data_IF_063636259841
#
_entry.id   IF_063636259841
#
_cell.length_a   1.000
_cell.length_b   1.000
_cell.length_c   1.000
_cell.angle_alpha   90.00
_cell.angle_beta   90.00
_cell.angle_gamma   90.00
#
_symmetry.space_group_name_H-M   'P 1'
#
loop_
_entity.id
_entity.type
_entity.pdbx_description
1 polymer ?
#
# COMPACT_ATOMS: atom_id res chain seq x y z
N UNK A 1 -10.01 1.02 12.60
CA UNK A 1 -10.62 1.99 11.76
C UNK A 1 -9.88 2.30 10.50
N UNK A 2 -9.38 1.29 10.15
CA UNK A 2 -8.67 1.12 8.71
C UNK A 2 -9.60 -0.18 7.58
N UNK A 3 -9.16 -1.23 8.08
CA UNK A 3 -9.55 -2.08 7.07
C UNK A 3 -10.95 -2.50 7.30
N UNK A 4 -11.54 -2.79 8.15
CA UNK A 4 -13.04 -3.06 8.53
C UNK A 4 -13.36 -1.87 7.82
N UNK A 5 -13.06 -0.58 7.53
CA UNK A 5 -13.59 0.37 6.64
C UNK A 5 -14.27 -0.44 4.99
N UNK A 6 -12.89 -0.85 4.67
CA UNK A 6 -13.33 -2.04 2.95
C UNK A 6 -14.09 -2.89 3.64
N UNK A 7 -13.95 -3.90 4.82
CA UNK A 7 -14.99 -4.99 4.46
C UNK A 7 -16.60 -4.19 4.58
N UNK A 8 -16.68 -3.02 5.66
CA UNK A 8 -17.89 -2.54 6.04
C UNK A 8 -18.36 -1.52 3.95
N UNK A 9 -17.28 -1.31 3.63
CA UNK A 9 -17.68 -0.88 2.00
C UNK A 9 -18.15 -2.21 1.13
N UNK A 10 -17.52 -3.38 1.13
CA UNK A 10 -17.57 -4.13 0.14
C UNK A 10 -19.30 -5.16 0.78
N UNK A 11 -19.68 -4.70 1.98
CA UNK A 11 -20.62 -4.90 2.57
C UNK A 11 -21.79 -4.36 1.82
N UNK A 12 -21.55 -2.97 2.45
CA UNK A 12 -23.05 -2.20 1.65
C UNK A 12 -23.00 -1.94 0.06
N UNK A 13 -21.82 -2.27 -0.43
CA UNK A 13 -22.08 -2.40 -1.82
C UNK A 13 -22.65 -3.73 -2.11
N UNK A 14 -22.79 -4.68 -2.04
CA UNK A 14 -23.22 -5.88 -1.67
C UNK A 14 -24.47 -6.18 -1.67
N UNK A 15 -25.11 -5.19 -0.33
CA UNK A 15 -26.54 -5.07 -0.08
C UNK A 15 -27.49 -3.91 -1.16
N UNK A 16 -26.18 -3.89 -1.87
CA UNK A 16 -26.86 -2.24 -2.80
C UNK A 16 -27.35 -1.08 -2.26
N UNK A 17 -26.33 -0.51 -1.42
CA UNK A 17 -26.75 0.65 -0.63
C UNK A 17 -25.17 1.73 -0.43
N UNK A 18 -25.25 2.02 -1.98
CA UNK A 18 -23.82 2.27 -2.15
C UNK A 18 -23.85 4.06 -1.80
N UNK A 19 -24.97 4.76 -0.96
CA UNK A 19 -25.25 6.13 -0.24
C UNK A 19 -24.57 5.84 1.19
N UNK A 20 -24.52 4.42 1.22
CA UNK A 20 -24.14 4.17 3.04
C UNK A 20 -22.34 3.82 3.16
N UNK A 21 -22.21 4.03 2.10
CA UNK A 21 -20.38 3.72 1.37
C UNK A 21 -19.36 4.73 1.98
N UNK A 22 -18.61 4.50 2.32
CA UNK A 22 -17.16 5.73 2.67
C UNK A 22 -16.98 6.16 1.34
N UNK A 23 -16.91 6.90 0.52
CA UNK A 23 -16.78 7.49 -0.20
C UNK A 23 -16.62 8.90 -0.96
N UNK A 24 -15.91 9.10 -1.84
CA UNK A 24 -16.26 10.90 -2.14
C UNK A 24 -17.41 11.21 -2.70
N UNK A 25 -18.40 10.24 -3.01
CA UNK A 25 -19.89 10.85 -3.64
C UNK A 25 -20.96 10.30 -2.66
N UNK A 26 -20.48 9.70 -1.25
CA UNK A 26 -21.45 9.16 -0.24
C UNK A 26 -20.63 10.07 1.05
N UNK A 27 -20.45 9.23 2.18
CA UNK A 27 -19.55 9.33 3.14
C UNK A 27 -17.88 9.62 3.45
N UNK A 28 -18.39 10.99 3.35
CA UNK A 28 -16.86 11.08 3.01
C UNK A 28 -15.90 11.23 4.34
N UNK A 29 -14.21 10.78 4.03
CA UNK A 29 -13.24 11.01 4.37
C UNK A 29 -12.10 11.49 4.23
N UNK A 30 -12.54 12.54 3.98
CA UNK A 30 -11.44 13.34 3.48
C UNK A 30 -10.25 13.53 4.00
N UNK A 31 -8.97 13.62 3.11
CA UNK A 31 -7.79 13.72 4.16
C UNK A 31 -7.05 15.47 4.10
N UNK A 32 -7.79 15.92 5.08
CA UNK A 32 -8.02 17.28 4.80
C UNK A 32 -6.33 17.99 5.17
N UNK A 33 -5.84 17.19 6.52
CA UNK A 33 -4.40 17.45 6.53
C UNK A 33 -3.33 17.60 5.42
N UNK A 34 -3.47 16.65 5.03
CA UNK A 34 -2.61 16.25 3.53
C UNK A 34 -2.72 17.62 2.78
N UNK A 35 -4.54 17.80 2.09
CA UNK A 35 -4.80 18.82 0.98
C UNK A 35 -4.69 20.31 1.56
N UNK A 36 -4.35 20.43 3.37
CA UNK A 36 -4.06 21.91 3.49
C UNK A 36 -2.75 21.70 3.44
N UNK A 37 -1.36 20.53 3.12
CA UNK A 37 -0.02 20.28 3.53
C UNK A 37 0.52 20.73 1.32
N UNK A 38 -0.75 20.19 0.65
CA UNK A 38 -0.59 20.33 -0.74
C UNK A 38 -0.40 21.77 -0.86
N UNK A 39 -1.99 22.62 -0.58
CA UNK A 39 -1.87 23.92 -0.79
C UNK A 39 -0.97 24.89 -0.16
N UNK A 40 -0.23 24.75 0.79
CA UNK A 40 0.62 25.43 1.27
C UNK A 40 2.15 25.25 0.73
N UNK A 41 2.51 24.07 0.07
CA UNK A 41 3.35 23.63 -1.06
C UNK A 41 3.09 24.65 -2.41
N UNK A 42 2.26 24.54 -2.54
CA UNK A 42 1.81 24.89 -3.92
C UNK A 42 1.44 26.64 -4.19
N UNK A 43 1.21 27.37 -2.82
CA UNK A 43 1.06 28.68 -2.88
C UNK A 43 2.24 29.24 -1.96
N UNK A 44 3.37 28.15 -2.24
CA UNK A 44 4.60 28.49 -1.37
C UNK A 44 6.02 30.04 -2.14
N UNK A 45 5.82 29.40 -3.38
CA UNK A 45 6.79 30.68 -4.25
C UNK A 45 5.67 31.83 -3.97
N UNK A 46 7.07 32.71 -3.91
CA UNK A 46 6.20 34.31 -3.87
C UNK A 46 5.48 34.78 -2.96
N UNK A 47 4.97 33.68 -1.69
CA UNK A 47 4.86 34.01 -0.48
C UNK A 47 5.78 33.77 0.59
N UNK A 48 6.63 32.29 1.27
CA UNK A 48 6.23 31.63 2.17
C UNK A 48 7.90 31.68 1.69
N UNK A 49 8.17 31.53 0.14
CA UNK A 49 9.76 30.88 -0.48
C UNK A 49 9.97 32.04 -1.52
N UNK A 50 10.05 33.22 -1.15
CA UNK A 50 10.32 34.68 -1.89
C UNK A 50 11.23 34.77 -3.59
N UNK A 51 12.31 33.72 -3.05
CA UNK A 51 13.34 33.51 -4.12
C UNK A 51 12.69 32.52 -4.92
N UNK A 52 11.56 31.50 -4.68
CA UNK A 52 11.05 30.37 -5.15
C UNK A 52 10.54 30.66 -6.71
N UNK A 53 11.03 29.66 -7.82
CA UNK A 53 9.75 30.37 -8.95
C UNK A 53 8.76 29.11 -9.34
N UNK A 54 8.74 28.04 -8.51
CA UNK A 54 8.05 26.93 -8.60
C UNK A 54 7.65 26.37 -7.32
N UNK A 55 6.39 25.93 -7.18
CA UNK A 55 6.41 24.70 -5.94
C UNK A 55 7.34 23.77 -5.92
N UNK A 56 7.74 22.95 -4.84
CA UNK A 56 8.90 21.83 -4.59
C UNK A 56 8.59 20.38 -5.43
N UNK A 57 7.27 20.48 -6.10
CA UNK A 57 6.50 19.03 -7.02
C UNK A 57 5.68 19.69 -7.32
N UNK A 58 5.18 19.65 -9.07
CA UNK A 58 3.94 19.47 -9.53
C UNK A 58 2.91 18.60 -9.06
N UNK A 59 3.29 17.68 -7.93
CA UNK A 59 2.32 16.65 -7.18
C UNK A 59 1.34 17.72 -6.61
N UNK A 60 1.80 18.90 -6.12
CA UNK A 60 0.73 19.50 -5.09
C UNK A 60 -0.22 20.22 -5.68
N UNK A 61 -0.19 20.68 -7.28
CA UNK A 61 -0.92 21.99 -7.94
C UNK A 61 -0.43 22.15 -8.58
N UNK A 62 -0.99 22.87 -9.67
CA UNK A 62 -0.35 23.46 -11.19
C UNK A 62 -0.95 23.02 -12.34
N UNK A 63 0.12 23.42 -13.59
CA UNK A 63 -0.02 22.86 -14.71
C UNK A 63 0.08 21.62 -14.90
N UNK A 64 -0.09 20.37 -15.80
CA UNK A 64 0.18 19.22 -16.46
C UNK A 64 1.44 19.63 -17.60
N UNK A 65 2.66 18.51 -16.90
CA UNK A 65 3.59 18.83 -17.75
C UNK A 65 3.33 17.71 -18.70
N UNK A 66 3.73 17.58 -19.62
CA UNK A 66 3.46 16.44 -21.19
C UNK A 66 4.79 16.25 -21.70
N UNK A 67 5.46 14.70 -21.97
CA UNK A 67 6.66 14.79 -22.84
C UNK A 67 6.38 14.01 -23.90
N UNK A 68 6.24 14.19 -25.40
CA UNK A 68 6.27 12.86 -26.01
C UNK A 68 4.48 12.28 -25.73
N UNK A 69 3.61 13.85 -26.01
CA UNK A 69 2.50 13.12 -25.92
C UNK A 69 1.73 12.43 -24.69
N UNK A 70 2.84 12.03 -23.70
CA UNK A 70 2.49 11.75 -22.60
C UNK A 70 2.49 12.36 -21.35
N UNK A 71 2.16 12.24 -19.80
CA UNK A 71 1.76 12.95 -19.01
C UNK A 71 3.48 12.58 -18.20
N UNK A 72 4.14 13.41 -17.96
CA UNK A 72 5.10 13.90 -17.36
C UNK A 72 5.13 13.86 -15.74
N UNK A 73 4.26 15.00 -15.59
CA UNK A 73 3.46 14.88 -13.83
C UNK A 73 2.49 15.75 -13.86
N UNK A 74 1.59 15.66 -12.92
CA UNK A 74 0.12 16.12 -13.54
C UNK A 74 -0.42 16.49 -11.03
N UNK A 75 -0.90 17.19 -10.64
CA UNK A 75 -1.10 17.32 -9.53
C UNK A 75 -1.85 16.14 -9.19
N UNK A 76 -1.42 15.22 -8.17
CA UNK A 76 -1.91 14.18 -7.21
C UNK A 76 -2.84 14.58 -6.44
N UNK A 77 -4.52 14.44 -6.76
CA UNK A 77 -5.61 14.60 -5.99
C UNK A 77 -5.81 13.37 -4.95
N UNK A 78 -6.50 14.05 -3.42
CA UNK A 78 -6.24 13.01 -2.91
C UNK A 78 -7.51 13.22 -1.98
N UNK A 79 -8.44 12.01 -1.73
CA UNK A 79 -9.91 11.93 -1.61
C UNK A 79 -10.44 10.80 -0.61
N UNK A 80 -11.27 10.00 -0.59
CA UNK A 80 -11.48 9.22 0.65
C UNK A 80 -10.73 8.31 0.53
N UNK A 81 -10.35 7.46 -0.60
CA UNK A 81 -9.85 5.79 -1.61
C UNK A 81 -8.40 6.25 -0.60
N UNK A 82 -7.33 7.93 -1.15
CA UNK A 82 -6.20 8.13 -0.20
C UNK A 82 -6.20 8.16 1.15
N UNK A 83 -7.30 9.01 1.80
CA UNK A 83 -7.62 8.71 3.23
C UNK A 83 -7.33 6.90 3.89
N UNK A 84 -7.91 6.32 2.92
CA UNK A 84 -8.30 4.81 3.62
C UNK A 84 -7.09 3.89 3.43
N UNK A 85 -6.37 4.41 2.64
CA UNK A 85 -5.19 3.46 1.53
C UNK A 85 -3.91 4.02 2.68
N UNK A 86 -3.80 5.27 3.21
CA UNK A 86 -2.82 5.77 4.02
C UNK A 86 -3.04 5.38 5.46
N UNK A 87 -3.77 5.15 6.09
CA UNK A 87 -4.33 4.58 7.44
C UNK A 87 -4.07 3.06 7.04
N UNK A 88 -3.97 2.29 6.04
CA UNK A 88 -3.62 0.83 6.59
C UNK A 88 -2.46 0.98 5.91
N UNK A 89 -1.56 1.38 5.07
CA UNK A 89 0.20 2.36 5.28
C UNK A 89 0.38 2.10 6.86
N UNK A 90 -0.43 3.45 7.78
CA UNK A 90 0.08 3.31 9.00
C UNK A 90 -0.18 2.05 9.83
N UNK A 91 -1.21 1.60 10.02
CA UNK A 91 -1.91 0.14 10.23
C UNK A 91 -0.28 -0.81 10.20
N UNK A 92 -0.20 -1.13 9.02
CA UNK A 92 1.47 -2.24 8.29
C UNK A 92 2.47 -1.81 9.06
N UNK A 93 2.79 -0.33 9.17
CA UNK A 93 4.34 0.16 9.49
C UNK A 93 3.83 -0.51 11.43
N UNK A 94 3.15 0.18 11.58
CA UNK A 94 2.79 0.12 13.29
C UNK A 94 2.80 -1.10 13.78
N UNK A 95 2.17 -2.26 13.10
CA UNK A 95 2.39 -3.90 13.62
C UNK A 95 3.80 -4.16 13.26
N UNK A 96 4.86 -4.09 11.92
CA UNK A 96 5.64 -4.49 11.74
C UNK A 96 6.65 -3.61 12.98
N UNK A 97 6.36 -2.22 13.68
CA UNK A 97 7.45 -2.03 14.61
C UNK A 97 7.01 -2.63 15.86
N UNK A 98 5.75 -3.03 15.97
CA UNK A 98 5.45 -3.37 17.19
C UNK A 98 6.24 -4.62 17.39
N UNK A 99 5.90 -5.88 16.23
CA UNK A 99 6.99 -7.09 16.56
C UNK A 99 8.44 -6.80 17.37
N UNK A 100 8.77 -5.94 15.85
CA UNK A 100 10.29 -5.85 16.13
C UNK A 100 10.36 -5.12 17.29
N UNK A 101 10.08 -4.16 17.83
CA UNK A 101 10.41 -3.56 19.04
C UNK A 101 10.07 -4.53 20.39
N UNK A 102 8.69 -5.39 20.00
CA UNK A 102 8.68 -6.29 21.08
C UNK A 102 9.64 -7.26 21.71
N UNK A 103 10.11 -7.52 20.13
CA UNK A 103 11.69 -8.13 19.97
C UNK A 103 12.48 -7.92 20.17
N UNK A 104 12.87 -6.70 20.34
CA UNK A 104 14.10 -5.60 21.39
C UNK A 104 13.97 -5.98 22.19
N UNK A 105 12.89 -5.10 23.24
CA UNK A 105 12.63 -5.19 24.54
C UNK A 105 12.96 -6.58 25.10
N UNK A 106 12.19 -7.61 24.79
CA UNK A 106 12.02 -8.82 25.33
C UNK A 106 12.96 -10.02 25.29
N UNK A 107 14.18 -9.19 24.62
CA UNK A 107 15.07 -10.61 23.92
C UNK A 107 16.60 -10.83 24.99
N UNK A 108 16.47 -10.22 26.31
CA UNK A 108 17.22 -10.27 27.77
C UNK A 108 16.37 -11.39 28.54
N UNK A 109 14.77 -10.84 28.70
CA UNK A 109 14.15 -11.16 29.64
C UNK A 109 12.65 -11.03 29.28
N UNK A 110 11.99 -11.79 30.02
CA UNK A 110 10.03 -11.43 29.90
C UNK A 110 10.14 -12.22 31.01
N UNK A 111 8.57 -11.81 31.29
CA UNK A 111 7.46 -12.44 32.89
C UNK A 111 7.28 -13.95 32.56
N UNK A 112 7.29 -14.56 31.17
CA UNK A 112 7.33 -15.84 31.02
C UNK A 112 8.63 -17.00 31.25
N UNK A 113 9.97 -15.77 30.47
CA UNK A 113 11.26 -16.60 30.71
C UNK A 113 12.52 -15.47 30.89
N UNK A 114 12.30 -15.47 32.29
CA UNK A 114 13.40 -14.40 33.11
C UNK A 114 14.66 -14.28 32.44
N UNK A 115 15.48 -15.83 32.21
CA UNK A 115 17.21 -15.98 31.92
C UNK A 115 17.12 -15.84 30.22
N UNK A 116 15.91 -15.45 29.08
CA UNK A 116 16.29 -16.03 28.77
C UNK A 116 17.71 -15.23 27.81
N UNK A 117 18.15 -14.09 28.21
CA UNK A 117 19.44 -14.09 27.77
C UNK A 117 20.31 -14.65 27.88
N UNK A 118 20.34 -16.00 28.62
CA UNK A 118 21.05 -17.07 28.40
C UNK A 118 20.96 -17.99 27.63
N UNK A 119 19.74 -18.39 26.77
CA UNK A 119 19.50 -18.74 25.36
C UNK A 119 19.99 -18.36 24.43
N UNK A 120 20.48 -17.16 24.16
CA UNK A 120 21.09 -16.32 23.16
C UNK A 120 19.93 -15.76 22.37
N UNK A 121 20.26 -15.07 20.95
CA UNK A 121 19.67 -13.98 19.99
C UNK A 121 18.85 -15.50 19.29
N UNK A 122 19.47 -16.36 18.54
CA UNK A 122 18.81 -16.96 18.21
C UNK A 122 18.74 -18.62 18.31
N UNK A 123 17.43 -18.82 19.22
CA UNK A 123 17.04 -20.13 19.59
C UNK A 123 15.35 -20.37 18.93
N UNK A 124 14.86 -21.46 19.02
CA UNK A 124 13.34 -22.02 18.23
C UNK A 124 12.52 -22.01 19.73
N UNK A 125 12.72 -22.14 21.05
CA UNK A 125 11.72 -22.26 21.77
C UNK A 125 12.84 -22.64 23.24
N UNK A 126 11.80 -22.13 24.56
CA UNK A 126 12.46 -23.09 26.05
C UNK A 126 11.41 -24.07 26.22
N UNK A 127 11.44 -25.05 25.18
CA UNK A 127 10.48 -26.09 25.02
C UNK A 127 9.12 -26.21 25.30
N UNK A 128 8.13 -27.20 25.50
CA UNK A 128 6.70 -27.29 25.56
C UNK A 128 5.91 -27.17 26.83
N UNK A 129 7.04 -26.69 27.95
CA UNK A 129 6.53 -26.38 29.73
C UNK A 129 5.37 -25.16 29.24
N UNK A 130 5.19 -24.31 30.15
CA UNK A 130 4.25 -23.39 30.36
C UNK A 130 3.17 -22.53 29.25
N UNK A 131 2.64 -23.62 28.93
CA UNK A 131 1.84 -23.93 27.53
C UNK A 131 2.23 -23.29 25.90
N UNK A 132 3.49 -23.99 26.07
CA UNK A 132 4.71 -23.90 25.08
C UNK A 132 5.25 -22.35 25.06
N UNK A 133 6.28 -22.49 24.27
CA UNK A 133 7.31 -21.19 24.33
C UNK A 133 8.09 -21.37 22.98
N UNK A 134 7.47 -21.52 21.88
CA UNK A 134 7.44 -21.34 20.15
C UNK A 134 7.88 -19.86 20.25
N UNK A 135 8.85 -19.80 19.29
CA UNK A 135 9.02 -18.02 18.71
C UNK A 135 9.37 -17.22 19.61
N UNK A 136 10.08 -17.33 21.20
CA UNK A 136 9.80 -16.43 22.16
C UNK A 136 11.42 -15.72 21.84
N UNK A 137 12.45 -16.00 21.36
CA UNK A 137 14.08 -15.01 20.64
C UNK A 137 13.82 -13.95 19.78
N UNK A 138 14.86 -13.10 19.53
CA UNK A 138 14.39 -11.80 19.16
C UNK A 138 14.88 -12.48 17.15
N UNK A 139 15.54 -13.39 17.13
CA UNK A 139 15.36 -13.72 15.83
C UNK A 139 14.12 -14.58 15.56
N UNK A 140 13.48 -14.89 15.95
CA UNK A 140 11.92 -15.49 15.62
C UNK A 140 10.90 -14.22 14.90
N UNK A 141 11.20 -12.79 15.98
CA UNK A 141 10.67 -11.60 15.77
C UNK A 141 11.09 -10.70 14.54
N UNK A 142 12.15 -10.83 15.01
CA UNK A 142 13.15 -10.67 12.89
C UNK A 142 11.69 -11.39 12.02
N UNK A 143 12.20 -12.66 12.03
CA UNK A 143 11.03 -13.40 11.47
C UNK A 143 9.85 -13.10 10.87
N UNK A 144 9.36 -12.97 12.01
CA UNK A 144 7.51 -12.22 11.87
C UNK A 144 8.01 -11.03 11.84
N UNK A 145 8.51 -10.49 12.09
CA UNK A 145 8.68 -9.04 11.51
C UNK A 145 9.19 -8.47 9.67
N UNK A 146 9.51 -10.15 9.20
CA UNK A 146 9.74 -9.68 7.70
C UNK A 146 8.37 -9.90 6.90
N UNK A 147 7.59 -11.09 7.35
CA UNK A 147 6.39 -11.00 6.82
C UNK A 147 5.13 -9.75 6.79
N UNK A 148 5.27 -8.95 7.95
CA UNK A 148 5.05 -8.04 8.38
C UNK A 148 5.68 -6.87 7.11
N UNK A 149 6.52 -6.94 7.34
CA UNK A 149 7.22 -5.94 6.41
C UNK A 149 6.73 -6.02 4.77
N UNK A 150 6.55 -7.69 4.46
CA UNK A 150 6.38 -7.88 2.90
C UNK A 150 5.04 -6.98 2.63
N UNK A 151 4.39 -7.51 3.59
CA UNK A 151 2.42 -7.11 3.42
C UNK A 151 2.95 -5.27 3.76
N UNK A 152 3.28 -4.64 4.33
CA UNK A 152 3.52 -3.57 4.30
C UNK A 152 3.90 -2.64 3.36
N UNK A 153 5.02 -3.32 2.86
CA UNK A 153 5.54 -2.67 1.44
C UNK A 153 4.63 -3.03 0.03
N UNK A 154 4.31 -4.53 -0.07
CA UNK A 154 3.43 -4.80 -0.79
C UNK A 154 2.05 -3.95 -1.37
N UNK A 155 1.70 -3.64 -0.21
CA UNK A 155 0.28 -2.57 -0.06
C UNK A 155 0.84 -1.45 -0.53
N UNK A 156 1.94 -0.56 -0.08
CA UNK A 156 2.56 0.81 -0.69
C UNK A 156 3.08 0.24 -1.93
N UNK A 157 3.54 -0.17 -2.88
CA UNK A 157 3.52 -0.44 -3.97
C UNK A 157 2.04 -0.99 -4.86
N UNK A 158 1.55 -1.68 -4.86
CA UNK A 158 -0.10 -1.52 -4.93
C UNK A 158 -0.56 -0.35 -5.15
N UNK A 159 -0.76 0.62 -3.84
CA UNK A 159 -1.27 2.18 -3.63
C UNK A 159 -0.68 2.91 -4.81
N UNK A 160 0.66 3.13 -5.01
CA UNK A 160 1.32 3.78 -5.95
C UNK A 160 1.08 3.17 -7.77
N UNK A 161 1.28 1.90 -8.46
CA UNK A 161 0.74 1.40 -8.71
C UNK A 161 -0.31 1.93 -9.37
N UNK A 162 -1.47 1.88 -8.70
CA UNK A 162 -3.06 2.12 -9.29
C UNK A 162 -2.81 3.45 -9.02
N UNK A 163 -2.66 3.95 -8.23
CA UNK A 163 -2.65 5.72 -8.04
C UNK A 163 -2.23 6.07 -9.42
N UNK A 164 -1.13 6.14 -9.66
CA UNK A 164 -0.39 6.34 -10.83
C UNK A 164 -1.19 6.23 -11.84
N UNK A 165 -1.37 5.37 -12.60
CA UNK A 165 -2.32 4.54 -13.33
C UNK A 165 -3.59 5.20 -13.34
N UNK A 166 -4.23 5.30 -12.41
CA UNK A 166 -5.26 5.32 -12.86
C UNK A 166 -5.39 7.39 -12.50
N UNK A 167 -4.58 8.06 -12.12
CA UNK A 167 -5.46 9.12 -11.64
C UNK A 167 -3.72 10.87 -12.09
N UNK A 168 -2.82 10.18 -12.80
CA UNK A 168 -1.36 10.42 -13.00
C UNK A 168 -0.86 10.13 -14.75
N UNK A 169 -0.47 8.84 -14.65
CA UNK A 169 0.10 9.02 -16.12
C UNK A 169 -1.18 8.45 -17.27
N UNK A 170 -0.78 9.10 -18.39
CA UNK A 170 -1.70 8.83 -19.45
C UNK A 170 -1.05 9.26 -20.87
N UNK A 171 -2.16 9.70 -21.79
CA UNK A 171 -1.47 10.19 -23.10
C UNK A 171 -2.28 11.68 -23.61
N UNK A 172 -2.07 12.72 -23.34
CA UNK A 172 -2.68 13.96 -23.43
C UNK A 172 -3.01 14.11 -24.79
N UNK A 173 -3.88 14.11 -24.92
CA UNK A 173 -5.07 14.58 -26.37
C UNK A 173 -5.19 16.12 -26.05
N UNK A 174 -6.31 16.38 -27.67
CA UNK A 174 -6.17 17.49 -28.02
C UNK A 174 -7.87 18.16 -26.50
N UNK A 175 -8.53 17.34 -25.94
CA UNK A 175 -9.47 17.20 -25.24
C UNK A 175 -8.73 16.90 -24.03
N UNK A 176 -7.91 16.85 -23.40
CA UNK A 176 -7.33 16.60 -22.22
C UNK A 176 -6.43 15.26 -22.03
N UNK A 177 -6.20 14.64 -20.57
CA UNK A 177 -5.77 13.67 -20.67
C UNK A 177 -7.12 12.18 -20.38
N UNK A 178 -6.12 11.35 -20.96
CA UNK A 178 -6.54 10.05 -21.18
C UNK A 178 -5.74 8.73 -19.82
N UNK A 179 -6.35 8.95 -18.80
CA UNK A 179 -5.51 8.10 -17.77
C UNK A 179 -5.29 6.80 -18.48
N UNK A 180 -4.20 5.98 -17.93
CA UNK A 180 -4.41 4.18 -18.34
C UNK A 180 -5.77 3.04 -17.68
N UNK A 181 -5.94 4.08 -16.41
CA UNK A 181 -7.16 3.12 -16.11
C UNK A 181 -8.12 3.94 -15.98
N UNK A 182 -8.84 5.01 -16.66
CA UNK A 182 -9.44 6.05 -16.85
C UNK A 182 -10.04 6.38 -15.15
N UNK A 183 -9.18 6.69 -14.22
CA UNK A 183 -9.89 7.54 -13.17
C UNK A 183 -10.36 6.65 -12.12
N UNK A 184 -10.46 5.28 -12.40
CA UNK A 184 -10.78 4.37 -11.15
C UNK A 184 -10.99 4.32 -10.15
N UNK A 185 -9.67 4.62 -9.40
CA UNK A 185 -9.02 5.00 -8.16
C UNK A 185 -10.41 4.80 -7.09
N UNK A 186 -10.86 6.39 -7.50
CA UNK A 186 -11.19 7.15 -6.52
C UNK A 186 -12.72 6.44 -6.12
N UNK A 187 -13.60 5.62 -6.77
CA UNK A 187 -14.81 4.67 -7.18
C UNK A 187 -14.41 3.10 -6.26
N UNK A 188 -13.35 2.73 -6.86
CA UNK A 188 -12.92 1.38 -6.57
C UNK A 188 -12.08 1.17 -5.53
N UNK A 189 -11.49 1.73 -5.41
CA UNK A 189 -10.39 1.46 -4.26
C UNK A 189 -10.45 1.74 -2.95
N UNK A 190 -11.84 1.76 -2.86
CA UNK A 190 -12.67 1.86 -1.65
C UNK A 190 -13.37 0.19 -0.88
N UNK A 191 -13.09 -0.38 -1.67
CA UNK A 191 -13.49 -1.79 -1.34
C UNK A 191 -12.46 -2.39 -2.15
N UNK A 192 -12.39 -3.82 -1.19
CA UNK A 192 -11.43 -4.99 -1.04
C UNK A 192 -11.57 -5.55 -2.63
N UNK A 193 -13.02 -5.80 -3.02
CA UNK A 193 -13.60 -6.03 -4.26
C UNK A 193 -13.11 -5.22 -5.32
N UNK A 194 -12.71 -3.95 -5.19
CA UNK A 194 -12.66 -3.22 -6.06
C UNK A 194 -10.75 -3.22 -7.11
N UNK A 195 -9.78 -3.76 -5.63
CA UNK A 195 -8.48 -3.82 -5.31
C UNK A 195 -8.62 -5.45 -5.99
N UNK A 196 -9.22 -6.71 -5.93
CA UNK A 196 -9.03 -7.59 -6.73
C UNK A 196 -9.58 -7.51 -7.71
N UNK A 197 -10.42 -6.88 -8.30
CA UNK A 197 -11.18 -6.48 -10.05
C UNK A 197 -10.76 -5.93 -10.87
N UNK A 198 -10.59 -4.48 -10.67
CA UNK A 198 -10.14 -3.41 -11.15
C UNK A 198 -8.79 -3.53 -11.43
N UNK A 199 -7.65 -3.72 -10.48
CA UNK A 199 -6.42 -3.42 -10.12
C UNK A 199 -5.69 -4.80 -10.75
N UNK A 200 -5.80 -6.23 -9.65
CA UNK A 200 -5.12 -7.02 -9.70
C UNK A 200 -5.51 -7.94 -10.81
N UNK A 201 -6.91 -8.14 -10.98
CA UNK A 201 -7.25 -9.29 -12.57
C UNK A 201 -7.39 -8.41 -13.53
N UNK A 202 -7.22 -7.39 -13.70
CA UNK A 202 -7.38 -6.52 -14.68
C UNK A 202 -5.92 -6.38 -14.93
N UNK A 203 -5.23 -5.49 -14.15
CA UNK A 203 -3.89 -5.23 -14.95
C UNK A 203 -2.98 -6.69 -15.15
N UNK A 204 -3.24 -7.80 -14.54
CA UNK A 204 -2.71 -9.37 -14.35
C UNK A 204 -2.82 -9.65 -15.94
N UNK A 205 -3.56 -9.34 -16.78
CA UNK A 205 -3.53 -9.65 -18.57
C UNK A 205 -2.70 -9.51 -19.21
N UNK A 206 -1.95 -8.71 -18.68
CA UNK A 206 -0.27 -8.35 -19.77
C UNK A 206 0.29 -9.59 -19.07
N UNK A 207 0.47 -9.90 -18.57
CA UNK A 207 1.58 -10.69 -17.75
C UNK A 207 1.06 -12.40 -17.87
N UNK A 208 -0.08 -12.69 -17.72
CA UNK A 208 -0.56 -13.84 -18.46
C UNK A 208 -1.08 -14.29 -20.03
N UNK A 209 -0.88 -12.89 -20.46
CA UNK A 209 -1.03 -12.74 -22.42
C UNK A 209 0.10 -12.60 -22.71
N UNK A 210 1.35 -13.12 -22.37
CA UNK A 210 2.89 -12.32 -22.76
C UNK A 210 3.76 -13.75 -23.49
N UNK A 211 2.72 -14.96 -23.05
CA UNK A 211 3.15 -15.94 -24.14
C UNK A 211 3.45 -15.91 -25.41
N UNK A 212 4.56 -16.02 -26.27
CA UNK A 212 4.52 -16.15 -27.50
C UNK A 212 5.10 -14.49 -28.38
N UNK A 213 5.78 -13.61 -26.85
CA UNK A 213 5.96 -12.30 -27.22
C UNK A 213 7.28 -12.37 -26.65
N UNK A 214 7.63 -11.09 -26.74
CA UNK A 214 9.05 -10.48 -26.00
C UNK A 214 8.89 -10.49 -24.54
N UNK A 215 7.94 -10.15 -24.02
CA UNK A 215 7.59 -9.81 -22.22
C UNK A 215 7.39 -11.92 -22.02
N UNK A 216 7.21 -12.67 -22.43
CA UNK A 216 6.77 -14.15 -21.66
C UNK A 216 8.05 -14.34 -20.44
N UNK A 217 9.34 -13.88 -20.85
CA UNK A 217 10.05 -14.16 -19.72
C UNK A 217 9.24 -13.81 -18.45
N UNK A 218 8.83 -12.65 -18.60
CA UNK A 218 7.68 -12.46 -16.99
C UNK A 218 6.63 -12.90 -16.83
N UNK A 219 5.81 -14.03 -17.47
CA UNK A 219 4.98 -14.46 -17.76
C UNK A 219 5.80 -16.30 -16.91
N UNK A 220 6.39 -16.61 -17.32
CA UNK A 220 7.50 -17.73 -16.58
C UNK A 220 8.13 -16.94 -15.39
N UNK A 221 8.34 -15.70 -15.27
CA UNK A 221 8.57 -15.84 -13.69
C UNK A 221 7.82 -15.43 -12.86
N UNK A 222 6.57 -15.05 -13.31
CA UNK A 222 5.36 -14.92 -12.61
C UNK A 222 4.92 -16.39 -11.90
N UNK A 223 4.97 -17.32 -12.91
CA UNK A 223 4.54 -18.65 -12.54
C UNK A 223 5.86 -18.97 -11.39
N UNK A 224 6.65 -19.02 -12.07
CA UNK A 224 8.02 -19.46 -11.33
C UNK A 224 7.70 -19.08 -9.49
N UNK A 225 7.48 -17.82 -9.31
CA UNK A 225 7.29 -17.07 -8.29
C UNK A 225 6.03 -17.29 -7.48
N UNK A 226 4.56 -17.93 -7.84
CA UNK A 226 3.83 -19.03 -7.52
C UNK A 226 4.33 -20.15 -7.24
N UNK A 227 4.91 -20.82 -7.73
CA UNK A 227 5.57 -21.91 -7.30
C UNK A 227 6.56 -21.95 -6.10
N UNK A 228 7.41 -21.21 -6.15
CA UNK A 228 8.56 -20.45 -4.80
C UNK A 228 7.86 -20.32 -3.79
N UNK A 229 6.45 -19.18 -3.75
CA UNK A 229 5.53 -18.96 -2.52
C UNK A 229 4.82 -19.71 -1.84
N UNK A 230 4.61 -20.68 -2.55
CA UNK A 230 3.64 -21.99 -2.23
C UNK A 230 4.31 -22.96 -1.39
N UNK A 231 5.76 -23.22 -2.38
CA UNK A 231 6.97 -24.20 -1.65
C UNK A 231 7.00 -23.67 -0.55
N UNK A 232 7.77 -22.70 -0.32
CA UNK A 232 7.72 -22.03 1.20
C UNK A 232 7.01 -22.32 2.54
N UNK A 233 5.44 -22.63 2.39
CA UNK A 233 4.73 -23.27 3.08
C UNK A 233 4.88 -24.26 3.18
N UNK A 234 5.29 -24.93 2.86
CA UNK A 234 5.79 -26.49 3.29
C UNK A 234 6.50 -26.12 4.80
N UNK A 235 7.72 -25.18 4.73
CA UNK A 235 8.98 -25.13 6.17
C UNK A 235 8.16 -24.30 7.22
N UNK A 236 6.57 -23.20 6.62
CA UNK A 236 5.98 -22.55 7.44
C UNK A 236 5.15 -23.09 9.06
#
# INVERSE_FOLDING_TARGET
HSFGLYIHNDTMSALGRPQDMFSDTAIQLQPVFAQWIQNTHFLAPQLTAPNALAATSLTWGGDLVAVGGKVAMMPISLGTSDFMVHHIHAFTIHVTVLILLKGVLFSRSSRLIPDKANLGFRFPCDGPGRGGTCQVSAWDHVFLGLFWMYNSLSIVIFHFSWKMQSDVWGTVTASGVSHITGGNFAQSANTINGWLRDFLWAQSSQVIQSYGSALSAYGLIFLGAHFVWAFSLMFL
#
